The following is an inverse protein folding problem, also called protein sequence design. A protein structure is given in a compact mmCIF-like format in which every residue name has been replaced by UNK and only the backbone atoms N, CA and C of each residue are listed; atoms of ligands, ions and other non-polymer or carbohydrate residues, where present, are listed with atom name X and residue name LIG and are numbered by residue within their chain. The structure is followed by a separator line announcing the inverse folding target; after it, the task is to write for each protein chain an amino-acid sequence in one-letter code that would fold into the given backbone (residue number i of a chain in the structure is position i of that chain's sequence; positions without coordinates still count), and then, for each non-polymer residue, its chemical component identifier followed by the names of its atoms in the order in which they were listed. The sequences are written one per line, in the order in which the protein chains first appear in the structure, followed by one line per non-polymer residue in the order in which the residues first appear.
data_IF_518984625545
#
_entry.id   IF_518984625545
#
_cell.length_a   1.000
_cell.length_b   1.000
_cell.length_c   1.000
_cell.angle_alpha   90.00
_cell.angle_beta   90.00
_cell.angle_gamma   90.00
#
_symmetry.space_group_name_H-M   'P 1'
#
loop_
_entity.id
_entity.type
_entity.pdbx_description
1 polymer ?
#
# COMPACT_ATOMS: atom_id res chain seq x y z
N UNK A 1 -8.86 -8.61 6.33
CA UNK A 1 -9.30 -8.37 4.96
C UNK A 1 -7.65 -8.30 4.55
N UNK A 2 -6.98 -9.57 3.60
CA UNK A 2 -5.52 -9.07 3.49
C UNK A 2 -5.45 -8.03 2.54
N UNK A 3 -4.53 -7.22 3.50
CA UNK A 3 -3.80 -5.87 2.84
C UNK A 3 -2.92 -6.64 1.81
N UNK A 4 -2.44 -6.67 0.44
CA UNK A 4 -2.59 -6.94 -0.66
C UNK A 4 -1.11 -6.06 -0.44
N UNK A 5 -0.04 -6.93 0.13
CA UNK A 5 1.07 -6.20 0.48
C UNK A 5 2.10 -6.17 -0.69
N UNK A 6 2.71 -5.05 -1.40
CA UNK A 6 2.90 -4.52 -2.18
C UNK A 6 4.79 -6.09 -2.17
N UNK A 7 5.01 -6.25 -3.13
CA UNK A 7 5.81 -7.52 -3.31
C UNK A 7 7.89 -6.66 -2.25
N UNK A 8 7.75 -7.48 -1.43
CA UNK A 8 9.07 -6.80 -0.72
C UNK A 8 9.96 -6.72 -1.84
N UNK A 9 10.72 -5.52 -1.56
CA UNK A 9 11.74 -4.89 -2.98
C UNK A 9 12.48 -5.60 -2.47
N UNK A 10 13.35 -6.51 -3.31
CA UNK A 10 14.41 -6.71 -3.05
C UNK A 10 14.89 -5.85 -4.45
N UNK A 11 15.68 -5.10 -4.27
CA UNK A 11 16.38 -4.54 -5.41
C UNK A 11 17.11 -5.38 -6.27
N UNK A 12 16.36 -4.96 -7.79
CA UNK A 12 17.20 -5.43 -8.84
C UNK A 12 18.56 -4.56 -9.06
N UNK A 13 19.03 -3.82 -7.81
CA UNK A 13 20.03 -2.17 -8.16
C UNK A 13 21.32 -3.17 -7.94
N UNK A 14 21.80 -4.69 -7.95
CA UNK A 14 22.86 -5.47 -8.32
C UNK A 14 23.30 -5.84 -9.88
N UNK A 15 22.22 -5.43 -10.44
CA UNK A 15 22.34 -5.91 -12.00
C UNK A 15 23.12 -4.82 -12.27
N UNK A 16 22.67 -3.49 -11.70
CA UNK A 16 22.50 -1.98 -12.47
C UNK A 16 24.31 -1.54 -12.40
N UNK A 17 24.92 -2.45 -11.33
CA UNK A 17 26.22 -1.80 -10.90
C UNK A 17 27.29 -2.31 -12.64
N UNK A 18 27.47 -3.18 -12.95
CA UNK A 18 27.79 -3.88 -14.06
C UNK A 18 27.77 -3.14 -14.93
N UNK A 19 26.96 -2.24 -15.17
CA UNK A 19 26.41 -1.15 -16.83
C UNK A 19 27.16 0.28 -16.97
N UNK A 20 28.08 0.42 -15.66
CA UNK A 20 28.05 1.71 -15.38
C UNK A 20 29.98 2.11 -15.86
N UNK A 21 30.43 0.80 -16.84
CA UNK A 21 31.88 1.00 -17.29
C UNK A 21 31.45 1.40 -19.34
N UNK A 22 30.43 1.46 -19.57
CA UNK A 22 30.15 1.30 -21.38
C UNK A 22 30.16 3.02 -21.12
N UNK A 23 31.12 3.46 -21.74
CA UNK A 23 31.78 5.00 -22.67
C UNK A 23 30.72 5.11 -23.95
N UNK A 24 29.98 5.74 -24.43
CA UNK A 24 29.63 5.58 -26.20
C UNK A 24 30.77 6.21 -26.52
N UNK A 25 32.02 5.69 -27.25
CA UNK A 25 32.90 6.00 -28.16
C UNK A 25 31.53 6.77 -29.71
N UNK A 26 32.10 7.59 -30.05
CA UNK A 26 32.09 8.48 -31.19
C UNK A 26 32.23 7.55 -32.28
N UNK A 27 31.15 7.61 -33.50
CA UNK A 27 30.72 6.78 -34.42
C UNK A 27 32.20 7.46 -35.56
N UNK A 28 32.49 6.91 -36.42
CA UNK A 28 32.58 7.42 -37.96
C UNK A 28 31.49 6.15 -39.02
N UNK A 29 31.31 7.88 -39.70
CA UNK A 29 30.81 6.97 -41.34
C UNK A 29 31.71 6.08 -41.26
N UNK A 30 31.31 5.36 -42.61
CA UNK A 30 31.69 4.19 -43.53
C UNK A 30 30.56 3.28 -44.20
N UNK A 31 30.26 3.21 -45.50
CA UNK A 31 29.91 2.47 -46.08
C UNK A 31 30.15 1.05 -45.82
N UNK A 32 29.09 -0.20 -46.58
CA UNK A 32 29.47 -1.74 -45.72
C UNK A 32 29.32 -2.01 -46.99
N UNK A 33 30.50 -3.55 -46.98
CA UNK A 33 30.85 -4.23 -47.69
C UNK A 33 30.34 -5.35 -47.21
N UNK A 34 29.68 -6.05 -48.29
CA UNK A 34 29.20 -7.19 -48.21
C UNK A 34 30.06 -8.20 -47.60
N UNK A 35 30.12 -9.08 -46.71
CA UNK A 35 30.32 -10.44 -46.60
C UNK A 35 30.05 -10.97 -44.46
N UNK A 36 28.76 -11.17 -44.50
CA UNK A 36 28.65 -12.06 -43.27
C UNK A 36 29.70 -13.44 -43.21
N UNK A 37 30.73 -13.25 -42.53
CA UNK A 37 31.40 -14.58 -42.16
C UNK A 37 30.27 -14.82 -41.13
N UNK A 38 30.06 -15.83 -40.24
CA UNK A 38 29.50 -16.70 -39.20
C UNK A 38 30.59 -16.52 -38.55
N UNK A 39 30.15 -15.93 -37.55
CA UNK A 39 31.15 -15.90 -36.46
C UNK A 39 30.43 -17.04 -35.56
N UNK A 40 31.81 -18.20 -35.42
CA UNK A 40 31.15 -19.05 -34.78
C UNK A 40 31.15 -18.76 -33.57
N UNK A 41 29.56 -19.28 -33.29
CA UNK A 41 29.04 -18.69 -31.40
C UNK A 41 29.80 -19.33 -30.11
N UNK A 42 31.27 -19.98 -30.87
CA UNK A 42 31.92 -20.82 -29.58
C UNK A 42 33.13 -19.68 -29.09
N UNK A 43 33.15 -18.54 -29.29
CA UNK A 43 34.35 -17.64 -28.69
C UNK A 43 34.25 -16.22 -28.45
N UNK A 44 33.21 -15.96 -28.18
CA UNK A 44 32.62 -15.07 -27.02
C UNK A 44 33.13 -15.35 -25.31
N UNK A 45 34.00 -14.92 -25.04
CA UNK A 45 34.02 -15.35 -23.92
C UNK A 45 32.54 -15.43 -23.13
N UNK A 46 32.32 -16.72 -22.08
CA UNK A 46 31.58 -16.74 -21.55
C UNK A 46 31.14 -15.76 -20.53
N UNK A 47 30.00 -15.26 -20.36
CA UNK A 47 29.29 -13.91 -19.18
C UNK A 47 29.33 -14.54 -18.29
N UNK A 48 29.65 -13.46 -17.33
CA UNK A 48 29.47 -14.13 -16.09
C UNK A 48 28.50 -14.69 -15.49
N UNK A 49 28.71 -15.69 -14.02
CA UNK A 49 27.55 -16.12 -14.18
C UNK A 49 26.01 -15.61 -13.90
N UNK A 50 26.63 -14.37 -13.48
CA UNK A 50 25.89 -13.60 -12.50
C UNK A 50 24.74 -12.50 -12.98
N UNK A 51 25.40 -12.03 -14.23
CA UNK A 51 24.98 -11.46 -15.23
C UNK A 51 24.22 -12.43 -16.24
N UNK A 52 24.42 -13.48 -16.51
CA UNK A 52 23.69 -14.54 -17.03
C UNK A 52 22.55 -15.26 -16.62
N UNK A 53 22.46 -15.37 -15.23
CA UNK A 53 21.59 -15.42 -14.25
C UNK A 53 19.99 -14.36 -14.89
N UNK A 54 20.90 -13.26 -14.63
CA UNK A 54 19.92 -12.15 -14.74
C UNK A 54 19.19 -11.93 -16.32
N UNK A 55 20.21 -12.10 -17.03
CA UNK A 55 19.14 -12.24 -18.02
C UNK A 55 18.30 -13.80 -18.32
N UNK A 56 18.02 -14.37 -17.66
CA UNK A 56 17.44 -15.70 -17.67
C UNK A 56 16.32 -15.30 -16.78
N UNK A 57 16.79 -14.37 -15.64
CA UNK A 57 15.30 -14.10 -14.85
C UNK A 57 14.62 -12.93 -15.31
N UNK A 58 15.02 -11.96 -16.46
CA UNK A 58 14.60 -11.53 -16.85
C UNK A 58 13.73 -12.18 -18.21
N UNK A 59 14.07 -13.06 -18.29
CA UNK A 59 13.11 -13.84 -19.81
C UNK A 59 12.36 -14.74 -18.93
N UNK A 60 11.69 -14.98 -18.00
CA UNK A 60 11.34 -15.66 -16.84
C UNK A 60 11.80 -17.22 -16.26
N UNK A 61 12.81 -17.53 -16.65
CA UNK A 61 13.32 -18.56 -16.90
C UNK A 61 14.24 -19.13 -15.82
N UNK A 62 13.48 -18.79 -14.66
CA UNK A 62 14.08 -18.76 -13.47
C UNK A 62 14.96 -20.12 -12.92
N UNK A 63 14.53 -21.18 -13.92
CA UNK A 63 15.02 -22.58 -13.25
C UNK A 63 16.43 -22.57 -14.18
N UNK A 64 16.62 -22.04 -15.03
CA UNK A 64 17.60 -22.29 -15.71
C UNK A 64 18.78 -21.38 -15.11
N UNK A 65 18.04 -20.07 -15.00
CA UNK A 65 19.08 -19.13 -13.73
C UNK A 65 19.71 -19.84 -12.43
N UNK A 66 18.95 -20.32 -11.73
CA UNK A 66 19.41 -21.55 -10.69
C UNK A 66 20.49 -22.21 -11.06
N UNK A 67 20.16 -23.38 -12.22
CA UNK A 67 21.38 -24.35 -12.66
C UNK A 67 22.64 -23.34 -12.90
N UNK A 68 22.94 -22.30 -13.47
CA UNK A 68 23.91 -21.56 -13.74
C UNK A 68 24.42 -20.70 -12.83
N UNK A 69 23.75 -20.39 -11.80
CA UNK A 69 24.46 -20.11 -10.33
C UNK A 69 25.03 -21.65 -9.44
N UNK A 70 24.12 -22.45 -9.46
CA UNK A 70 24.52 -23.90 -8.79
C UNK A 70 25.81 -24.45 -9.51
N UNK A 71 25.89 -24.30 -10.86
CA UNK A 71 26.83 -24.78 -11.47
C UNK A 71 28.47 -23.47 -11.37
N UNK A 72 28.15 -22.47 -10.97
CA UNK A 72 29.05 -21.32 -10.75
C UNK A 72 29.68 -21.86 -9.18
N UNK A 73 28.82 -22.27 -8.20
CA UNK A 73 29.24 -22.41 -7.19
C UNK A 73 30.13 -24.00 -6.65
N UNK A 74 29.66 -24.83 -7.27
CA UNK A 74 30.91 -25.84 -8.16
C UNK A 74 32.20 -25.61 -7.90
N UNK A 75 32.62 -24.65 -8.79
CA UNK A 75 33.64 -23.53 -8.57
C UNK A 75 34.67 -22.80 -7.75
N UNK A 76 33.15 -22.22 -7.09
CA UNK A 76 33.96 -20.90 -6.70
C UNK A 76 32.31 -20.87 -5.33
N UNK A 77 33.19 -22.03 -4.04
CA UNK A 77 32.02 -22.32 -3.56
C UNK A 77 31.72 -21.52 -1.95
N UNK A 78 32.41 -19.94 -2.24
CA UNK A 78 32.89 -19.06 -1.21
C UNK A 78 32.54 -18.06 -1.67
N UNK A 79 32.22 -17.48 -2.93
CA UNK A 79 31.68 -16.75 -3.25
C UNK A 79 30.30 -15.87 -2.45
N UNK A 80 30.33 -15.16 -2.10
CA UNK A 80 28.90 -14.16 -1.21
C UNK A 80 28.40 -13.60 -2.45
N UNK A 81 28.87 -13.44 -3.62
CA UNK A 81 27.80 -12.66 -4.46
C UNK A 81 27.16 -13.81 -5.14
N UNK A 82 27.21 -15.03 -5.67
CA UNK A 82 26.92 -16.12 -6.30
C UNK A 82 25.89 -16.68 -5.14
N UNK A 83 26.11 -16.58 -3.76
CA UNK A 83 24.99 -17.42 -2.98
C UNK A 83 24.17 -16.07 -2.86
N UNK A 84 24.20 -15.08 -3.08
CA UNK A 84 23.02 -13.90 -2.80
C UNK A 84 22.44 -13.74 -4.27
N UNK A 85 22.85 -13.71 -5.27
CA UNK A 85 21.78 -13.95 -6.50
C UNK A 85 21.29 -15.41 -6.37
N UNK A 86 21.70 -16.35 -6.22
CA UNK A 86 20.98 -17.62 -5.30
C UNK A 86 19.82 -17.48 -5.07
N UNK A 87 19.70 -16.91 -3.77
CA UNK A 87 18.61 -16.28 -2.87
C UNK A 87 18.05 -15.37 -3.96
N UNK A 88 18.21 -14.81 -4.82
CA UNK A 88 17.39 -13.92 -5.21
C UNK A 88 16.20 -14.68 -6.29
N UNK A 89 17.01 -15.94 -7.16
CA UNK A 89 16.35 -16.81 -8.29
C UNK A 89 15.53 -17.63 -7.46
N UNK A 90 16.45 -18.02 -6.05
CA UNK A 90 15.21 -19.26 -5.21
C UNK A 90 13.93 -18.40 -4.71
N UNK A 91 14.07 -16.93 -4.14
CA UNK A 91 12.83 -16.01 -3.88
C UNK A 91 11.58 -15.96 -5.29
N UNK A 92 11.92 -16.18 -6.31
CA UNK A 92 11.30 -15.51 -7.58
C UNK A 92 10.40 -16.75 -7.76
N UNK A 93 11.16 -18.12 -7.80
CA UNK A 93 10.77 -19.47 -7.46
C UNK A 93 9.42 -19.84 -6.58
N UNK A 94 9.42 -18.62 -5.67
CA UNK A 94 8.44 -19.63 -4.27
C UNK A 94 9.25 -20.00 -3.44
N UNK A 95 10.55 -19.98 -3.01
CA UNK A 95 11.44 -20.90 -2.29
C UNK A 95 12.15 -20.09 -1.44
N UNK A 96 10.75 -19.58 -0.20
CA UNK A 96 12.16 -18.21 0.49
C UNK A 96 12.66 -18.87 1.54
N UNK A 97 12.17 -20.27 2.06
CA UNK A 97 13.31 -20.67 3.41
C UNK A 97 14.58 -20.90 2.49
N UNK A 98 14.52 -21.50 1.32
CA UNK A 98 15.84 -21.52 0.30
C UNK A 98 16.59 -20.47 0.01
N UNK A 99 16.22 -19.65 -0.06
CA UNK A 99 16.85 -18.29 -0.52
C UNK A 99 17.74 -17.93 0.63
N UNK A 100 16.53 -17.67 2.20
CA UNK A 100 17.35 -17.93 2.82
C UNK A 100 18.48 -18.38 2.98
N UNK A 101 18.54 -19.60 3.41
CA UNK A 101 19.86 -20.15 3.34
C UNK A 101 20.77 -19.45 2.44
N UNK A 102 20.26 -19.98 1.05
CA UNK A 102 21.15 -18.58 0.18
C UNK A 102 22.14 -17.85 0.79
N UNK A 103 21.02 -16.68 1.35
CA UNK A 103 21.59 -15.30 1.76
C UNK A 103 22.56 -15.51 2.96
N UNK A 104 22.51 -16.16 3.85
CA UNK A 104 22.90 -16.65 4.98
C UNK A 104 24.20 -17.45 4.98
N UNK A 105 24.83 -17.77 4.07
CA UNK A 105 25.69 -18.57 3.55
C UNK A 105 26.81 -17.36 3.25
N UNK A 106 26.00 -16.75 2.24
CA UNK A 106 26.24 -15.27 1.61
C UNK A 106 27.11 -14.13 2.63
N UNK A 107 25.80 -13.77 3.96
CA UNK A 107 26.73 -13.37 5.10
C UNK A 107 27.94 -14.22 5.76
N UNK A 108 27.79 -15.39 6.00
CA UNK A 108 28.44 -16.10 6.72
C UNK A 108 30.23 -16.21 5.87
N UNK A 109 30.01 -15.77 4.97
CA UNK A 109 31.35 -15.31 3.65
C UNK A 109 31.83 -13.81 4.04
N UNK A 110 30.83 -12.89 4.00
CA UNK A 110 30.98 -11.49 4.10
C UNK A 110 29.74 -10.75 5.23
N UNK A 111 30.26 -10.66 6.24
CA UNK A 111 29.31 -10.48 7.03
C UNK A 111 28.53 -9.11 6.89
N UNK A 112 29.20 -8.32 6.94
CA UNK A 112 28.69 -6.97 6.09
C UNK A 112 28.21 -6.50 4.77
N UNK A 113 27.34 -7.74 4.41
CA UNK A 113 26.52 -8.24 2.92
C UNK A 113 24.90 -7.68 2.95
N UNK A 114 25.12 -6.51 3.06
CA UNK A 114 23.75 -5.27 3.46
C UNK A 114 22.86 -6.07 2.33
N UNK A 115 22.70 -6.09 1.13
CA UNK A 115 21.28 -6.73 0.41
C UNK A 115 21.45 -7.71 1.02
N UNK A 116 21.84 -9.02 1.47
CA UNK A 116 21.67 -10.11 2.08
C UNK A 116 20.77 -10.18 3.07
N UNK A 117 21.21 -9.31 3.95
CA UNK A 117 20.72 -9.13 5.30
C UNK A 117 19.02 -8.45 5.36
N UNK A 118 19.09 -7.51 4.33
CA UNK A 118 17.80 -6.98 3.88
C UNK A 118 16.91 -8.41 3.53
N UNK A 119 17.73 -8.96 2.60
CA UNK A 119 16.69 -10.18 2.21
C UNK A 119 16.13 -10.83 2.89
N UNK A 120 17.16 -11.53 3.58
CA UNK A 120 16.78 -12.17 4.95
C UNK A 120 15.71 -11.96 5.91
N UNK A 121 15.74 -10.38 6.05
CA UNK A 121 14.43 -9.19 6.80
C UNK A 121 13.78 -9.43 6.43
N UNK A 122 13.24 -9.51 4.94
CA UNK A 122 12.56 -9.11 4.04
C UNK A 122 11.49 -10.95 4.14
N UNK A 123 11.66 -12.13 4.02
CA UNK A 123 11.65 -12.83 3.97
C UNK A 123 10.58 -13.43 5.68
N UNK A 124 11.70 -12.75 6.27
CA UNK A 124 11.23 -12.96 7.92
C UNK A 124 9.82 -12.17 8.49
N UNK A 125 9.72 -10.82 8.05
CA UNK A 125 8.68 -9.81 7.92
C UNK A 125 7.42 -10.40 7.67
N UNK A 126 7.51 -11.27 6.30
CA UNK A 126 6.43 -12.07 5.80
C UNK A 126 5.78 -13.26 6.32
N UNK A 127 6.64 -14.26 6.81
CA UNK A 127 6.70 -15.04 7.66
C UNK A 127 6.19 -14.13 9.13
N UNK A 128 5.80 -13.36 9.29
CA UNK A 128 5.79 -12.74 10.84
C UNK A 128 6.54 -12.70 11.79
N UNK A 129 7.71 -13.14 11.46
CA UNK A 129 8.71 -13.10 12.14
C UNK A 129 9.61 -11.81 12.56
N UNK A 130 9.01 -10.72 13.50
CA UNK A 130 8.80 -9.58 12.94
C UNK A 130 10.33 -8.99 14.09
N UNK A 131 10.27 -9.75 15.03
CA UNK A 131 11.81 -8.96 15.89
C UNK A 131 13.10 -9.73 15.17
N UNK A 132 12.98 -10.56 14.60
CA UNK A 132 13.71 -11.11 13.76
C UNK A 132 13.99 -10.52 12.94
N UNK A 133 13.11 -9.67 11.82
CA UNK A 133 13.29 -8.94 10.66
C UNK A 133 13.83 -7.91 11.08
N UNK A 134 13.54 -7.09 11.79
CA UNK A 134 13.64 -6.25 12.81
C UNK A 134 15.28 -6.21 13.12
N UNK A 135 15.62 -7.56 13.55
CA UNK A 135 17.46 -7.51 13.75
C UNK A 135 18.28 -7.53 12.39
N UNK A 136 17.78 -8.12 11.98
CA UNK A 136 18.59 -8.09 10.05
C UNK A 136 18.28 -6.92 9.19
N UNK A 137 17.27 -6.16 9.12
CA UNK A 137 17.09 -4.31 8.67
C UNK A 137 18.13 -3.62 9.37
N UNK A 138 18.03 -3.52 10.47
CA UNK A 138 19.36 -2.83 11.28
C UNK A 138 20.79 -3.05 11.47
N UNK A 139 21.16 -4.50 11.13
CA UNK A 139 22.70 -4.92 10.41
C UNK A 139 23.10 -4.94 9.09
N UNK A 140 21.73 -4.51 8.31
CA UNK A 140 21.76 -4.24 7.12
C UNK A 140 22.31 -2.57 6.99
N UNK A 141 21.26 -1.86 8.03
CA UNK A 141 21.71 -0.39 7.92
C UNK A 141 22.97 0.15 8.64
N UNK A 142 23.32 -1.22 9.34
CA UNK A 142 24.74 -1.24 10.30
C UNK A 142 25.90 -1.10 9.57
N UNK A 143 25.95 -2.13 8.36
CA UNK A 143 26.56 -2.71 7.05
C UNK A 143 26.72 -1.67 6.46
N UNK A 144 25.57 -1.06 5.81
CA UNK A 144 25.10 0.75 4.66
C UNK A 144 24.07 1.39 5.16
N UNK A 145 25.05 2.55 5.97
CA UNK A 145 23.71 3.40 6.42
C UNK A 145 22.80 4.30 5.83
N UNK A 146 23.34 4.41 4.09
CA UNK A 146 22.96 4.65 3.31
C UNK A 146 22.03 4.26 2.33
N UNK A 147 21.63 2.70 2.80
CA UNK A 147 21.15 1.70 2.14
C UNK A 147 19.30 2.40 2.57
N UNK A 148 18.53 2.64 1.61
CA UNK A 148 17.09 3.16 1.90
C UNK A 148 16.43 2.23 1.93
N UNK A 149 16.23 0.97 0.93
CA UNK A 149 15.33 -0.13 1.45
C UNK A 149 15.49 -0.43 2.66
N UNK A 150 16.33 -0.55 3.16
CA UNK A 150 16.54 -1.64 4.92
C UNK A 150 15.73 -0.05 5.81
N UNK A 151 15.93 0.98 5.31
CA UNK A 151 16.08 1.71 6.34
C UNK A 151 13.66 1.45 6.38
N UNK A 152 13.48 1.80 4.76
CA UNK A 152 12.03 1.66 4.64
C UNK A 152 11.27 0.32 4.88
N UNK A 153 12.15 -0.90 5.15
CA UNK A 153 11.97 -2.11 5.60
C UNK A 153 11.93 -2.58 6.87
N UNK A 154 13.24 -1.65 7.75
CA UNK A 154 12.91 -1.69 8.77
C UNK A 154 11.47 -1.09 9.23
N UNK A 155 10.84 0.51 8.91
CA UNK A 155 10.11 1.17 8.99
C UNK A 155 8.65 0.11 9.15
N UNK A 156 8.86 -0.94 8.06
CA UNK A 156 7.37 -1.64 7.97
C UNK A 156 7.60 -2.40 9.51
N UNK A 157 8.45 -2.86 9.24
CA UNK A 157 8.77 -4.26 10.12
C UNK A 157 7.96 -3.39 11.54
N UNK A 158 8.62 -2.40 12.14
CA UNK A 158 8.44 -1.41 13.52
C UNK A 158 7.09 -1.17 13.62
N UNK A 159 6.41 -0.81 12.36
CA UNK A 159 4.56 -0.86 11.83
C UNK A 159 3.71 -2.02 12.41
N UNK A 160 4.63 -3.22 11.81
CA UNK A 160 4.55 -4.27 12.42
C UNK A 160 4.15 -4.62 13.78
N UNK A 161 5.47 -4.54 14.38
CA UNK A 161 5.48 -4.52 15.79
C UNK A 161 4.80 -3.37 16.62
N UNK A 162 4.17 -2.31 16.07
CA UNK A 162 3.45 -1.38 16.77
C UNK A 162 3.97 0.08 17.03
N UNK A 163 5.74 -0.42 16.91
CA UNK A 163 5.93 0.99 17.41
C UNK A 163 6.20 1.66 16.31
N UNK A 164 5.24 2.75 16.52
CA UNK A 164 5.14 4.02 15.44
C UNK A 164 5.88 5.22 15.61
N UNK A 165 6.17 5.04 16.96
CA UNK A 165 7.72 6.36 16.85
C UNK A 165 8.28 6.31 16.45
N UNK A 166 8.81 4.74 16.51
CA UNK A 166 10.54 4.64 15.64
C UNK A 166 10.33 3.89 14.13
N UNK A 167 9.05 3.38 13.66
CA UNK A 167 8.80 3.23 12.22
C UNK A 167 9.04 4.68 11.34
N UNK A 168 8.44 5.69 12.11
CA UNK A 168 8.85 7.33 11.37
C UNK A 168 9.81 7.65 11.19
N UNK A 169 11.00 7.32 12.36
CA UNK A 169 11.74 7.83 12.36
C UNK A 169 12.80 6.60 11.13
N UNK A 170 12.37 5.64 11.06
CA UNK A 170 13.14 4.98 10.22
C UNK A 170 12.50 5.26 8.27
N UNK A 171 11.59 5.19 8.47
CA UNK A 171 10.79 6.04 6.69
C UNK A 171 10.83 6.92 6.38
N UNK A 172 10.95 8.23 7.85
CA UNK A 172 11.68 9.48 7.46
C UNK A 172 13.37 9.72 6.92
N UNK A 173 13.80 8.45 7.10
CA UNK A 173 15.43 8.18 6.90
C UNK A 173 15.36 7.62 5.89
N UNK A 174 14.41 6.33 5.44
CA UNK A 174 13.83 6.34 3.57
C UNK A 174 13.65 7.28 2.86
N UNK A 175 13.03 8.49 2.84
CA UNK A 175 12.64 9.14 2.36
C UNK A 175 13.46 10.41 1.98
N UNK A 176 14.88 10.40 3.24
CA UNK A 176 15.96 11.77 2.66
C UNK A 176 16.77 10.84 1.79
N UNK A 177 16.86 9.46 1.90
CA UNK A 177 18.42 8.88 1.32
C UNK A 177 17.40 8.74 -0.42
N UNK A 178 16.38 8.46 -0.51
CA UNK A 178 15.49 7.81 -2.00
C UNK A 178 13.94 8.96 -1.95
N UNK A 179 14.07 10.15 -1.68
CA UNK A 179 12.98 11.21 -2.17
C UNK A 179 11.91 11.14 -3.07
N UNK A 180 12.38 10.34 -4.44
CA UNK A 180 10.65 9.89 -5.22
C UNK A 180 10.68 8.57 -4.86
N UNK A 181 10.72 8.20 -4.16
CA UNK A 181 10.25 6.56 -3.49
C UNK A 181 8.81 6.65 -3.30
N UNK A 182 8.27 6.40 -4.21
CA UNK A 182 6.80 6.36 -4.16
C UNK A 182 6.48 5.55 -2.92
N UNK A 183 6.29 3.91 -2.60
CA UNK A 183 6.32 3.30 -1.70
C UNK A 183 6.53 4.25 -0.21
N UNK A 184 7.24 4.81 -0.18
CA UNK A 184 8.39 5.04 1.08
C UNK A 184 7.12 6.62 1.56
N UNK A 185 6.78 7.39 0.17
CA UNK A 185 5.60 8.32 0.16
C UNK A 185 4.57 8.05 0.65
N UNK A 186 4.22 6.57 0.15
CA UNK A 186 2.39 6.06 0.55
C UNK A 186 2.46 6.17 2.14
N UNK A 187 3.65 5.00 2.59
CA UNK A 187 3.48 4.83 4.23
C UNK A 187 3.55 5.81 5.56
N UNK A 188 4.45 6.97 4.32
CA UNK A 188 4.82 8.20 5.32
C UNK A 188 3.51 9.16 5.48
N UNK A 189 3.01 9.16 4.14
CA UNK A 189 1.36 10.17 4.16
C UNK A 189 0.52 9.20 5.24
N UNK A 190 0.33 7.94 5.07
CA UNK A 190 -0.70 6.88 5.63
C UNK A 190 -0.22 7.47 7.29
N UNK A 191 0.94 7.10 7.65
CA UNK A 191 1.44 7.64 9.08
C UNK A 191 1.07 8.66 9.46
N UNK A 192 1.45 9.70 8.77
CA UNK A 192 0.98 11.45 9.14
C UNK A 192 -0.07 11.06 8.96
N UNK A 193 -0.90 10.53 8.22
CA UNK A 193 -2.41 10.79 8.41
C UNK A 193 -2.92 10.24 9.95
N UNK A 194 -2.63 9.08 10.01
CA UNK A 194 -2.68 8.16 11.29
C UNK A 194 -2.56 8.97 12.28
N UNK A 195 -1.53 9.81 12.37
CA UNK A 195 -0.90 10.25 13.64
C UNK A 195 -1.87 11.97 13.64
N UNK A 196 -2.69 12.33 13.27
CA UNK A 196 -3.52 13.49 12.95
C UNK A 196 -2.38 14.75 12.09
N UNK A 197 -1.37 14.36 11.63
CA UNK A 197 -0.50 15.48 10.83
C UNK A 197 -1.04 15.60 9.33
N UNK A 198 -2.15 16.07 9.16
CA UNK A 198 -2.78 15.94 7.57
C UNK A 198 -2.12 17.13 7.03
N UNK A 199 -1.38 18.04 7.28
CA UNK A 199 -0.77 18.56 6.41
C UNK A 199 0.59 17.61 5.86
N UNK A 200 0.87 17.43 6.54
CA UNK A 200 2.31 16.34 6.52
C UNK A 200 1.76 15.57 5.66
N UNK A 201 0.64 14.62 5.57
CA UNK A 201 -0.12 13.77 5.11
C UNK A 201 -0.25 14.14 3.74
N UNK A 202 -1.23 15.57 3.43
CA UNK A 202 -1.49 15.72 2.44
C UNK A 202 0.19 16.43 1.45
N UNK A 203 1.31 16.60 1.79
CA UNK A 203 2.04 17.02 1.10
C UNK A 203 3.18 15.76 0.56
N UNK A 204 3.02 14.55 1.62
CA UNK A 204 3.43 13.78 0.64
C UNK A 204 2.78 12.78 0.32
N UNK A 205 1.58 12.95 0.22
CA UNK A 205 0.39 12.28 -0.43
C UNK A 205 0.71 12.88 -2.49
N UNK A 206 0.97 14.06 -2.18
CA UNK A 206 0.58 14.76 -3.34
C UNK A 206 2.46 14.68 -4.07
N UNK A 207 3.38 14.31 -3.07
CA UNK A 207 4.29 14.24 -3.71
C UNK A 207 4.10 12.71 -4.54
N UNK A 208 3.71 12.26 -3.95
CA UNK A 208 3.34 10.58 -4.53
C UNK A 208 3.05 10.32 -5.80
N UNK A 209 1.82 11.50 -5.65
CA UNK A 209 0.36 11.68 -7.02
C UNK A 209 1.46 12.37 -8.36
N UNK A 210 2.35 13.28 -8.00
CA UNK A 210 3.08 13.51 -8.94
C UNK A 210 3.66 12.73 -9.55
N UNK A 211 4.54 11.85 -8.94
CA UNK A 211 5.51 10.73 -9.23
C UNK A 211 4.88 9.62 -9.90
N UNK A 212 3.54 9.39 -9.50
CA UNK A 212 3.42 8.06 -9.26
C UNK A 212 1.53 8.82 -10.09
N UNK A 213 1.56 9.50 -11.56
CA UNK A 213 -0.38 10.02 -11.39
C UNK A 213 -0.90 8.92 -11.82
N UNK A 214 -0.31 7.98 -12.03
CA UNK A 214 -2.13 6.85 -13.14
C UNK A 214 -2.06 5.81 -11.91
N UNK A 215 -1.18 5.90 -10.72
CA UNK A 215 -1.09 4.78 -9.68
C UNK A 215 -2.73 5.11 -8.88
N UNK A 216 -3.79 3.85 -9.24
CA UNK A 216 -4.59 4.10 -8.25
C UNK A 216 -4.76 3.55 -6.84
N UNK A 217 -3.95 3.21 -6.12
CA UNK A 217 -3.56 3.67 -4.82
C UNK A 217 -2.86 4.55 -3.98
N UNK A 218 -1.93 5.67 -4.97
CA UNK A 218 -1.75 7.01 -4.74
C UNK A 218 -2.91 7.89 -4.85
N UNK A 219 -3.60 7.68 -6.11
CA UNK A 219 -4.89 8.57 -6.08
C UNK A 219 -5.78 8.28 -4.62
N UNK A 220 -5.82 6.51 -4.43
CA UNK A 220 -6.79 6.66 -3.62
C UNK A 220 -6.54 7.02 -2.28
N UNK A 221 -5.15 7.13 -1.68
CA UNK A 221 -4.49 7.77 -0.72
C UNK A 221 -4.53 9.39 -0.42
N UNK A 222 -4.20 9.60 -1.37
CA UNK A 222 -4.20 11.45 -1.75
C UNK A 222 -5.92 11.66 -1.71
N UNK A 223 -7.31 11.00 -2.08
CA UNK A 223 -8.41 11.03 -1.92
C UNK A 223 -9.02 11.04 -0.83
N UNK A 224 -8.23 10.46 0.34
CA UNK A 224 -8.58 10.20 1.68
C UNK A 224 -7.80 11.43 2.54
N UNK A 225 -6.74 11.58 2.43
CA UNK A 225 -5.96 12.96 2.79
C UNK A 225 -6.61 14.17 2.68
N UNK A 226 -7.01 14.20 1.39
CA UNK A 226 -8.48 15.95 0.90
C UNK A 226 -9.48 15.85 1.72
N UNK A 227 -9.81 14.33 1.86
CA UNK A 227 -11.63 14.24 2.62
C UNK A 227 -11.47 14.91 4.23
N UNK A 228 -10.08 14.36 5.03
CA UNK A 228 -9.56 14.88 6.13
C UNK A 228 -9.29 16.41 6.45
N UNK A 229 -8.92 17.10 4.89
CA UNK A 229 -8.64 18.48 4.87
C UNK A 229 -9.89 19.23 4.69
N UNK A 230 -11.40 19.23 4.46
CA UNK A 230 -12.39 19.23 3.95
C UNK A 230 -12.22 19.79 2.64
N UNK A 231 -11.24 19.28 1.70
CA UNK A 231 -10.96 19.68 0.08
C UNK A 231 -12.22 18.77 -0.46
N UNK A 232 -13.55 18.70 -0.28
CA UNK A 232 -14.13 18.00 -0.99
C UNK A 232 -13.92 17.31 -2.23
N UNK A 233 -14.09 18.55 -2.65
CA UNK A 233 -14.18 18.59 -4.38
C UNK A 233 -12.58 17.65 -5.38
N UNK A 234 -11.71 18.17 -4.71
CA UNK A 234 -10.39 17.67 -5.11
C UNK A 234 -10.54 16.04 -5.11
N UNK A 235 -10.56 15.96 -3.13
CA UNK A 235 -10.77 14.84 -3.00
C UNK A 235 -11.86 13.75 -4.03
N UNK A 236 -13.21 14.21 -4.60
CA UNK A 236 -14.24 13.74 -5.50
C UNK A 236 -13.18 12.97 -7.03
N UNK A 237 -12.42 14.39 -7.43
CA UNK A 237 -11.29 13.67 -8.08
C UNK A 237 -10.62 12.63 -8.35
N UNK A 238 -9.85 12.76 -7.10
CA UNK A 238 -8.68 11.84 -6.92
C UNK A 238 -9.73 10.44 -6.98
N UNK A 239 -10.65 10.04 -6.00
CA UNK A 239 -11.34 9.17 -6.14
C UNK A 239 -11.75 8.52 -7.81
N UNK A 240 -12.31 9.45 -8.23
CA UNK A 240 -12.90 9.43 -9.64
C UNK A 240 -11.34 8.41 -10.37
N UNK A 241 -10.31 9.16 -10.53
CA UNK A 241 -8.66 9.42 -11.18
C UNK A 241 -8.70 7.89 -10.46
N UNK A 242 -8.84 6.95 -9.40
CA UNK A 242 -8.55 5.97 -8.64
C UNK A 242 -9.58 4.69 -9.63
N UNK A 243 -10.90 5.17 -9.64
CA UNK A 243 -11.61 4.30 -10.24
C UNK A 243 -11.33 4.38 -11.45
N UNK A 244 -11.20 4.97 -12.25
CA UNK A 244 -10.91 4.87 -14.09
C UNK A 244 -9.52 3.72 -14.06
N UNK A 245 -9.27 3.52 -13.19
CA UNK A 245 -8.05 2.89 -13.11
C UNK A 245 -8.17 1.31 -12.17
N UNK A 246 -8.67 1.26 -11.03
CA UNK A 246 -9.11 0.55 -10.80
C UNK A 246 -10.59 0.39 -10.60
N UNK A 247 -11.62 0.29 -11.29
CA UNK A 247 -13.17 0.00 -10.97
C UNK A 247 -14.06 -0.57 -9.88
N UNK A 248 -13.18 -1.67 -9.78
CA UNK A 248 -13.84 -2.52 -8.71
C UNK A 248 -13.36 -1.98 -7.22
N UNK A 249 -12.50 -1.17 -6.95
CA UNK A 249 -11.93 -0.64 -5.70
C UNK A 249 -13.36 0.00 -4.76
N UNK A 250 -13.64 -0.71 -4.01
CA UNK A 250 -14.50 -0.45 -3.09
C UNK A 250 -14.12 1.08 -2.10
N UNK A 251 -13.01 0.81 -1.66
CA UNK A 251 -13.12 1.92 -0.56
C UNK A 251 -12.69 3.39 -1.83
N UNK A 252 -12.04 3.51 -2.65
CA UNK A 252 -11.94 4.38 -3.65
C UNK A 252 -14.25 4.78 -3.90
N UNK A 253 -14.27 4.09 -4.08
CA UNK A 253 -15.83 4.19 -4.70
C UNK A 253 -17.13 4.97 -3.04
N UNK A 254 -16.40 4.19 -2.46
CA UNK A 254 -16.96 4.34 -0.72
C UNK A 254 -16.57 6.20 -0.20
N UNK A 255 -15.12 6.70 -0.69
CA UNK A 255 -14.62 7.35 -0.76
C UNK A 255 -15.51 8.82 -1.40
N UNK A 256 -15.45 8.52 -3.08
CA UNK A 256 -16.67 9.07 -3.88
C UNK A 256 -17.22 9.34 -3.11
N UNK A 257 -18.44 8.70 -3.12
CA UNK A 257 -19.73 9.28 -2.14
C UNK A 257 -19.83 9.75 -1.10
N UNK A 258 -18.86 9.51 -0.25
CA UNK A 258 -18.92 10.36 0.94
C UNK A 258 -18.14 12.35 0.46
N UNK A 259 -17.45 11.79 -0.05
CA UNK A 259 -17.03 13.14 -1.17
C UNK A 259 -18.13 13.94 -1.91
N UNK A 260 -18.88 13.33 -2.38
CA UNK A 260 -20.32 14.00 -2.77
C UNK A 260 -21.02 14.52 -2.24
N UNK A 261 -21.48 13.29 -1.08
CA UNK A 261 -22.26 14.02 0.02
C UNK A 261 -22.20 15.18 1.04
N UNK A 262 -20.57 15.46 1.12
CA UNK A 262 -19.54 16.33 1.56
C UNK A 262 -20.08 17.97 0.80
N UNK A 263 -20.45 17.79 -0.40
CA UNK A 263 -20.33 18.83 -1.43
C UNK A 263 -21.78 18.65 -1.37
N UNK A 264 -22.99 18.63 -0.96
CA UNK A 264 -24.43 18.59 -0.94
C UNK A 264 -24.77 17.49 -2.47
N UNK A 265 -24.03 17.18 -2.82
CA UNK A 265 -24.24 16.37 -4.14
C UNK A 265 -24.81 14.97 -3.85
N UNK A 266 -25.95 14.83 -2.88
CA UNK A 266 -26.51 13.24 -1.86
C UNK A 266 -27.42 12.86 -3.39
N UNK A 267 -27.73 13.90 -4.61
CA UNK A 267 -28.17 12.78 -5.44
C UNK A 267 -27.51 12.19 -6.23
N UNK A 268 -26.63 12.30 -6.39
CA UNK A 268 -25.20 12.13 -7.02
C UNK A 268 -24.53 10.54 -6.75
N UNK A 269 -24.46 10.66 -5.11
CA UNK A 269 -24.03 10.15 -4.51
C UNK A 269 -24.47 8.47 -4.58
N UNK A 270 -25.92 8.44 -4.29
CA UNK A 270 -26.78 7.42 -4.82
C UNK A 270 -26.52 6.39 -5.47
N UNK A 271 -26.17 6.76 -6.73
CA UNK A 271 -25.10 5.94 -7.88
C UNK A 271 -23.95 5.04 -7.15
N UNK A 272 -23.04 5.30 -6.55
CA UNK A 272 -21.55 4.77 -6.39
C UNK A 272 -22.16 4.11 -4.93
N UNK A 273 -22.98 4.30 -3.98
CA UNK A 273 -24.08 3.62 -3.19
C UNK A 273 -24.68 2.16 -3.12
N UNK A 274 -25.89 2.45 -4.20
CA UNK A 274 -26.34 1.15 -4.54
C UNK A 274 -25.44 0.33 -5.52
N UNK A 275 -24.52 0.27 -6.50
CA UNK A 275 -23.55 -0.12 -7.04
C UNK A 275 -22.51 -1.00 -5.58
N UNK A 276 -21.93 -0.21 -4.29
CA UNK A 276 -21.70 -0.82 -3.36
C UNK A 276 -22.83 -1.93 -2.66
N UNK A 277 -23.95 -1.19 -2.33
CA UNK A 277 -24.45 -2.76 -1.99
C UNK A 277 -24.89 -4.06 -2.36
N UNK A 278 -25.46 -3.52 -3.90
CA UNK A 278 -24.95 -4.79 -4.76
C UNK A 278 -23.18 -5.52 -4.75
N UNK A 279 -22.42 -4.97 -4.85
CA UNK A 279 -20.99 -5.49 -4.57
C UNK A 279 -20.39 -6.25 -3.35
N UNK A 280 -20.96 -5.41 -1.96
CA UNK A 280 -20.50 -5.70 -0.78
C UNK A 280 -21.73 -6.12 0.39
N UNK A 281 -22.63 -6.27 0.28
CA UNK A 281 -23.94 -6.16 0.73
C UNK A 281 -23.50 -6.15 2.24
N UNK A 282 -22.56 -7.58 2.87
CA UNK A 282 -22.13 -7.29 4.38
C UNK A 282 -21.60 -5.99 4.62
N UNK A 283 -21.64 -5.00 4.05
CA UNK A 283 -20.50 -4.45 4.84
C UNK A 283 -21.65 -2.84 5.06
N UNK A 284 -21.99 -2.75 6.65
CA UNK A 284 -22.80 -1.91 7.17
C UNK A 284 -22.42 -0.68 7.07
N UNK A 285 -21.21 -0.02 6.69
CA UNK A 285 -20.84 1.19 6.75
C UNK A 285 -21.48 1.62 4.81
N UNK A 286 -21.25 0.47 4.39
CA UNK A 286 -22.18 1.39 2.88
C UNK A 286 -23.32 1.99 3.18
N UNK A 287 -24.46 0.73 3.53
CA UNK A 287 -25.69 0.65 4.31
C UNK A 287 -25.92 2.22 4.75
N UNK A 288 -24.90 2.11 5.83
CA UNK A 288 -25.16 3.66 6.74
C UNK A 288 -24.70 4.83 6.14
N UNK A 289 -23.75 5.00 4.92
CA UNK A 289 -23.73 6.11 4.13
C UNK A 289 -25.10 6.19 3.34
N UNK A 290 -24.99 4.86 2.58
CA UNK A 290 -26.52 5.47 1.93
C UNK A 290 -27.34 5.94 2.48
N UNK A 291 -27.54 6.00 3.65
CA UNK A 291 -28.79 6.14 4.66
C UNK A 291 -28.28 7.67 5.05
N UNK A 292 -27.16 8.21 5.23
CA UNK A 292 -26.67 9.83 5.58
C UNK A 292 -27.50 10.07 4.18
N UNK A 293 -26.86 10.19 2.93
CA UNK A 293 -27.25 10.60 1.60
C UNK A 293 -28.85 10.79 1.35
N UNK A 294 -29.55 9.79 1.82
CA UNK A 294 -31.08 9.72 1.34
C UNK A 294 -31.46 10.83 2.77
N UNK A 295 -30.67 10.85 4.01
CA UNK A 295 -31.70 11.84 4.62
C UNK A 295 -31.17 13.12 4.68
N UNK A 296 -29.99 13.47 3.78
CA UNK A 296 -30.07 14.66 3.52
C UNK A 296 -30.42 15.55 2.42
N UNK A 297 -31.66 14.48 1.58
CA UNK A 297 -32.29 14.16 0.97
C UNK A 297 -33.72 14.90 0.83
N UNK A 298 -34.15 14.43 2.17
CA UNK A 298 -35.00 14.53 2.64
C UNK A 298 -36.22 13.24 2.85
N UNK A 299 -35.44 11.88 2.03
CA UNK A 299 -35.75 11.10 1.86
C UNK A 299 -35.73 9.79 2.99
N UNK A 300 -36.21 10.23 4.40
CA UNK A 300 -36.15 9.36 5.44
C UNK A 300 -37.37 8.50 5.85
N UNK A 301 -38.27 8.18 5.91
CA UNK A 301 -39.27 7.21 6.23
C UNK A 301 -39.06 6.52 4.51
N UNK A 302 -40.61 5.10 5.08
CA UNK A 302 -40.53 4.63 3.82
C UNK A 302 -39.64 3.34 3.28
N UNK A 303 -39.35 2.27 2.51
CA UNK A 303 -38.71 0.90 2.50
C UNK A 303 -37.40 0.97 1.89
N UNK A 304 -37.24 2.65 1.14
CA UNK A 304 -36.34 3.19 -0.04
C UNK A 304 -36.18 3.95 0.78
N UNK A 305 -36.37 4.79 2.01
CA UNK A 305 -35.85 5.93 2.84
C UNK A 305 -34.34 5.17 4.06
N UNK A 306 -33.94 6.46 4.31
CA UNK A 306 -33.12 6.91 5.19
C UNK A 306 -32.97 5.82 6.27
N UNK A 307 -34.05 5.71 6.97
CA UNK A 307 -33.95 5.17 8.17
C UNK A 307 -33.92 3.24 7.71
N UNK A 308 -35.12 2.77 6.60
CA UNK A 308 -34.97 1.17 6.60
C UNK A 308 -32.87 1.07 5.88
N UNK A 309 -32.47 1.86 5.28
CA UNK A 309 -30.63 1.65 5.11
C UNK A 309 -29.93 1.68 6.38
N UNK A 310 -30.21 2.55 7.19
CA UNK A 310 -29.69 2.57 8.80
C UNK A 310 -30.05 1.45 9.74
N UNK A 311 -31.43 1.48 9.75
CA UNK A 311 -31.65 -0.38 10.30
C UNK A 311 -30.97 -1.73 9.78
N UNK A 312 -30.58 -1.36 7.90
CA UNK A 312 -29.97 -2.63 7.57
C UNK A 312 -28.53 -2.70 8.21
N UNK A 313 -27.72 -1.60 8.12
CA UNK A 313 -26.67 -1.38 8.51
C UNK A 313 -26.51 -1.90 10.28
N UNK A 314 -27.27 -1.54 10.48
CA UNK A 314 -27.41 -1.57 12.63
C UNK A 314 -27.87 -3.34 12.81
N UNK A 315 -28.31 -4.08 11.69
CA UNK A 315 -28.82 -5.23 11.73
C UNK A 315 -27.15 -6.16 11.02
N UNK A 316 -26.45 -5.51 10.47
CA UNK A 316 -25.37 -6.35 9.91
C UNK A 316 -23.78 -5.52 10.99
N UNK A 317 -24.39 -4.90 11.38
CA UNK A 317 -23.01 -4.19 12.66
C UNK A 317 -24.06 -3.52 13.72
N UNK A 318 -24.14 -4.48 14.83
CA UNK A 318 -25.34 -3.18 15.93
C UNK A 318 -24.34 -2.16 16.83
N UNK A 319 -23.08 -2.53 16.69
CA UNK A 319 -22.83 -1.18 17.31
C UNK A 319 -21.87 -0.39 16.53
N UNK A 320 -22.44 0.06 15.26
CA UNK A 320 -21.66 0.76 14.19
C UNK A 320 -22.13 2.16 14.72
N UNK A 321 -21.25 2.81 15.73
CA UNK A 321 -21.89 4.03 15.93
C UNK A 321 -22.52 5.10 15.06
N UNK A 322 -21.59 5.40 13.81
CA UNK A 322 -22.13 6.42 12.80
C UNK A 322 -23.74 6.23 12.25
N UNK A 323 -24.09 4.52 12.27
CA UNK A 323 -25.43 4.50 11.66
C UNK A 323 -26.40 4.61 13.10
N UNK A 324 -26.14 4.41 14.24
CA UNK A 324 -26.94 5.22 15.08
C UNK A 324 -26.90 6.84 15.15
N UNK A 325 -25.93 7.64 15.36
CA UNK A 325 -25.73 8.81 15.10
C UNK A 325 -26.50 9.58 13.75
N UNK A 326 -26.28 8.91 13.02
CA UNK A 326 -27.41 8.98 11.88
C UNK A 326 -28.57 8.92 11.75
N UNK A 327 -28.82 7.93 12.60
CA UNK A 327 -30.45 7.57 12.87
C UNK A 327 -31.00 8.59 13.56
N UNK A 328 -30.40 8.78 14.80
CA UNK A 328 -30.84 9.87 15.33
C UNK A 328 -30.70 11.29 14.81
N UNK A 329 -30.21 11.78 13.67
CA UNK A 329 -30.01 12.96 13.28
C UNK A 329 -30.80 12.79 12.11
N UNK A 330 -31.67 12.22 11.70
CA UNK A 330 -32.46 11.57 10.10
C UNK A 330 -33.60 11.47 10.95
N UNK A 331 -34.33 11.12 12.31
CA UNK A 331 -35.09 11.08 12.95
C UNK A 331 -35.58 12.64 13.30
N UNK A 332 -34.22 13.38 14.04
CA UNK A 332 -34.95 14.51 14.70
C UNK A 332 -34.81 15.53 13.55
N UNK A 333 -33.83 15.32 12.30
CA UNK A 333 -34.43 16.23 11.00
C UNK A 333 -35.72 15.91 10.04
N UNK A 334 -36.40 15.18 10.39
CA UNK A 334 -37.65 14.90 10.44
C UNK A 334 -38.70 14.78 11.03
N UNK A 335 -38.35 15.74 12.18
CA UNK A 335 -38.87 16.19 13.70
C UNK A 335 -39.91 14.99 14.23
N UNK A 336 -39.18 13.73 14.12
CA UNK A 336 -39.95 12.48 14.36
C UNK A 336 -39.28 12.32 16.13
N UNK A 337 -39.58 13.54 16.78
CA UNK A 337 -38.66 13.74 18.01
C UNK A 337 -38.57 12.51 19.14
N UNK A 338 -39.88 12.05 19.52
CA UNK A 338 -40.02 11.00 19.93
C UNK A 338 -39.00 9.68 19.65
N UNK A 339 -39.30 8.86 18.52
CA UNK A 339 -38.63 8.21 17.80
C UNK A 339 -36.81 8.54 17.81
N UNK A 340 -36.54 9.66 17.53
CA UNK A 340 -34.99 9.94 17.81
C UNK A 340 -34.49 10.14 19.14
N UNK A 341 -35.18 10.75 20.32
CA UNK A 341 -35.26 10.01 22.20
C UNK A 341 -35.03 8.72 22.17
N UNK A 342 -35.92 8.13 21.67
CA UNK A 342 -35.57 6.21 22.16
C UNK A 342 -34.43 5.58 21.41
N UNK A 343 -34.37 6.30 19.97
CA UNK A 343 -32.81 6.02 19.29
C UNK A 343 -31.98 6.29 20.05
N UNK A 344 -31.48 7.41 20.73
CA UNK A 344 -30.58 7.83 21.59
C UNK A 344 -30.40 6.86 22.72
N UNK A 345 -31.50 6.24 23.43
CA UNK A 345 -31.35 6.13 24.69
C UNK A 345 -30.94 4.52 24.02
N UNK A 346 -31.50 3.95 23.15
CA UNK A 346 -31.25 2.65 22.51
C UNK A 346 -29.58 2.38 22.04
N UNK A 347 -28.76 3.50 22.13
CA UNK A 347 -27.18 3.55 21.56
C UNK A 347 -26.75 4.06 22.77
N UNK A 348 -27.18 4.85 23.56
CA UNK A 348 -26.55 4.96 24.79
C UNK A 348 -26.50 3.60 26.27
N UNK A 349 -27.45 3.02 26.25
CA UNK A 349 -27.15 1.37 26.88
C UNK A 349 -26.63 0.22 26.11
N UNK A 350 -26.09 0.43 24.91
CA UNK A 350 -24.98 0.12 24.31
C UNK A 350 -23.47 0.03 24.65
N UNK A 351 -23.49 1.76 25.64
CA UNK A 351 -22.09 1.74 26.20
C UNK A 351 -21.30 2.12 25.09
N UNK A 352 -21.55 3.28 24.51
CA UNK A 352 -20.56 3.78 23.41
C UNK A 352 -19.51 4.38 23.65
N UNK A 353 -18.46 4.36 22.90
CA UNK A 353 -17.68 5.67 23.25
C UNK A 353 -18.12 7.02 23.76
N UNK A 354 -17.74 7.72 24.69
CA UNK A 354 -17.90 8.97 25.23
C UNK A 354 -18.32 10.30 23.63
N UNK A 355 -17.40 10.01 23.41
CA UNK A 355 -17.42 11.17 22.13
C UNK A 355 -18.24 10.55 20.73
N UNK A 356 -19.03 9.32 20.72
CA UNK A 356 -19.88 9.20 19.56
C UNK A 356 -21.15 9.20 20.30
N UNK A 357 -21.47 9.37 21.80
CA UNK A 357 -22.44 9.52 22.66
C UNK A 357 -22.90 10.76 22.45
N UNK A 358 -21.66 11.93 22.45
CA UNK A 358 -21.77 12.83 21.97
C UNK A 358 -22.59 13.58 20.90
N UNK A 359 -21.79 12.98 19.71
CA UNK A 359 -21.94 13.32 18.39
C UNK A 359 -23.51 13.25 18.43
N UNK A 360 -24.33 11.69 18.79
CA UNK A 360 -25.39 11.42 19.20
C UNK A 360 -26.58 12.47 19.49
N UNK A 361 -25.71 12.86 20.58
CA UNK A 361 -26.67 14.17 21.64
C UNK A 361 -26.85 14.99 20.84
N UNK A 362 -25.79 15.71 20.33
CA UNK A 362 -25.66 16.67 19.02
C UNK A 362 -26.90 16.44 18.17
N UNK A 363 -26.88 15.37 17.31
CA UNK A 363 -27.81 15.28 16.27
C UNK A 363 -29.60 15.30 16.42
N UNK A 364 -29.87 15.02 17.99
CA UNK A 364 -30.94 15.57 18.63
C UNK A 364 -31.67 16.83 18.94
N UNK A 365 -30.13 17.81 18.43
CA UNK A 365 -30.69 19.07 18.71
C UNK A 365 -31.65 20.04 18.12
N UNK A 366 -32.37 19.18 16.59
CA UNK A 366 -33.79 19.49 15.98
C UNK A 366 -34.58 19.10 16.82
N UNK A 367 -34.61 18.67 18.10
CA UNK A 367 -35.73 18.13 18.50
C UNK A 367 -35.84 18.63 20.25
N UNK A 368 -35.56 20.05 20.07
CA UNK A 368 -35.56 20.33 21.38
C UNK A 368 -36.87 21.38 21.83
#
# INVERSE_FOLDING_TARGET
MPTTTSPLRLTLAVLAVACLACKPASQPDTKPPNEVASIDDDTLPERPPIERSGELMASGQHAEALAVLDDALKATPDDPELHYARGIVLEQLGKPQEAVAAWQAAVQRKPDFFPALNGIGAVQLDAGQTTEAIASFKAAIAAKPDFADAHYNLGRALLAAGDVPAARTALEAANRLAPEDVDVLLVLSELHRKAGRIDDALLTSRAAARLAPDDAEVRRLLGHVLMEKDLHAEAQAEFAAALAKMPDDVDARLGLARALVKQDKSEEALVPLADLAVRVPDQAVVWSEWGAALAKLGRVTGPEGALARLDKALQLKPDLASAHIRKVGALAGSKQCKPARDALKAFAARKPKPDALAQAQTALAGCK
#
